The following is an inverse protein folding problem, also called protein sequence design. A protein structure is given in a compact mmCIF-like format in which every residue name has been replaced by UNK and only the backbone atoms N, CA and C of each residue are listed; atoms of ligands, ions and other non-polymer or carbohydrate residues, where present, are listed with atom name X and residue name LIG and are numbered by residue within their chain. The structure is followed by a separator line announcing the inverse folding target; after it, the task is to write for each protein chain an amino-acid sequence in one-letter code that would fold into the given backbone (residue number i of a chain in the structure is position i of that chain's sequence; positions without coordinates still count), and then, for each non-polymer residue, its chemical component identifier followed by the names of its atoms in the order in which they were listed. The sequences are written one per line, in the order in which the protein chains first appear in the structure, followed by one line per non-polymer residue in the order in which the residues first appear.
data_IF_922511218317
#
_entry.id   IF_922511218317
#
_cell.length_a   1.000
_cell.length_b   1.000
_cell.length_c   1.000
_cell.angle_alpha   90.00
_cell.angle_beta   90.00
_cell.angle_gamma   90.00
#
_symmetry.space_group_name_H-M   'P 1'
#
loop_
_entity.id
_entity.type
_entity.pdbx_description
1 polymer ?
#
# COMPACT_ATOMS: atom_id res chain seq x y z
N UNK A 1 37.57 28.02 5.27
CA UNK A 1 36.19 28.71 5.19
C UNK A 1 35.74 27.81 3.86
N UNK A 2 34.59 27.19 4.13
CA UNK A 2 33.03 26.83 3.50
C UNK A 2 33.52 27.29 2.54
N UNK A 3 33.69 27.19 1.00
CA UNK A 3 33.42 27.49 -0.31
C UNK A 3 31.95 27.83 -0.26
N UNK A 4 31.21 29.22 -0.66
CA UNK A 4 29.86 28.73 -0.84
C UNK A 4 29.64 28.98 -2.61
N UNK A 5 28.37 28.34 -2.51
CA UNK A 5 28.29 27.71 -4.31
C UNK A 5 27.43 28.58 -4.37
N UNK A 6 27.96 28.84 -5.73
CA UNK A 6 27.31 29.96 -6.37
C UNK A 6 25.82 29.36 -7.12
N UNK A 7 25.04 31.07 -7.48
CA UNK A 7 23.56 30.47 -7.97
C UNK A 7 23.58 29.59 -9.18
N UNK A 8 24.62 29.48 -9.94
CA UNK A 8 24.50 28.47 -10.82
C UNK A 8 24.53 26.92 -10.25
N UNK A 9 25.49 26.73 -9.44
CA UNK A 9 25.60 25.50 -9.16
C UNK A 9 24.36 25.15 -7.90
N UNK A 10 23.86 26.23 -7.60
CA UNK A 10 22.83 26.19 -6.42
C UNK A 10 21.39 25.70 -7.64
N UNK A 11 21.28 25.62 -8.77
CA UNK A 11 20.45 25.66 -9.95
C UNK A 11 20.69 24.11 -10.23
N UNK A 12 21.75 24.02 -10.68
CA UNK A 12 21.82 22.22 -10.62
C UNK A 12 22.03 21.45 -9.74
N UNK A 13 22.32 21.82 -8.68
CA UNK A 13 21.73 20.92 -7.56
C UNK A 13 20.34 20.64 -7.60
N UNK A 14 19.56 21.74 -7.58
CA UNK A 14 18.30 21.64 -7.84
C UNK A 14 17.37 20.79 -8.91
N UNK A 15 17.93 21.23 -10.22
CA UNK A 15 17.42 20.78 -11.61
C UNK A 15 17.86 19.74 -11.55
N UNK A 16 19.05 18.79 -11.09
CA UNK A 16 19.86 17.42 -10.96
C UNK A 16 19.21 16.45 -9.90
N UNK A 17 18.93 17.31 -9.09
CA UNK A 17 18.32 16.24 -7.88
C UNK A 17 17.64 14.98 -8.12
N UNK A 18 18.12 13.79 -7.71
CA UNK A 18 17.51 12.72 -8.15
C UNK A 18 16.18 12.43 -7.64
N UNK A 19 15.14 13.50 -7.65
CA UNK A 19 13.73 13.64 -6.61
C UNK A 19 13.01 14.96 -7.18
N UNK A 20 11.34 14.84 -7.50
CA UNK A 20 10.89 15.93 -8.40
C UNK A 20 10.91 16.80 -7.39
N UNK A 21 11.21 17.76 -7.15
CA UNK A 21 11.17 19.33 -6.69
C UNK A 21 9.55 19.88 -7.06
N UNK A 22 9.02 20.64 -6.43
CA UNK A 22 8.33 21.83 -6.58
C UNK A 22 8.10 22.56 -5.84
N UNK A 23 7.56 23.87 -6.15
CA UNK A 23 7.47 25.28 -5.55
C UNK A 23 6.23 25.28 -6.02
N UNK A 24 5.23 25.96 -4.68
CA UNK A 24 4.41 27.36 -3.95
C UNK A 24 3.81 28.12 -3.81
N UNK A 25 3.43 29.05 -4.43
CA UNK A 25 3.23 30.33 -3.80
C UNK A 25 2.41 30.72 -2.44
N UNK A 26 2.19 32.07 -2.24
CA UNK A 26 1.09 31.83 -0.92
C UNK A 26 -0.29 31.75 -1.34
N UNK A 27 -0.16 31.69 -2.53
CA UNK A 27 -2.12 31.90 -3.16
C UNK A 27 -1.83 29.55 -3.03
N UNK A 28 -1.31 29.16 -2.56
CA UNK A 28 -1.16 27.26 -2.66
C UNK A 28 -1.20 26.73 -4.49
N UNK A 29 -1.34 27.79 -5.54
CA UNK A 29 -0.90 27.74 -6.74
C UNK A 29 0.70 27.30 -7.32
N UNK A 30 1.14 26.19 -7.54
CA UNK A 30 2.60 25.53 -8.17
C UNK A 30 3.42 26.52 -9.23
N UNK A 31 4.34 27.12 -8.98
CA UNK A 31 4.69 28.30 -9.44
C UNK A 31 5.99 27.87 -10.08
N UNK A 32 6.81 26.93 -9.85
CA UNK A 32 8.23 25.82 -10.20
C UNK A 32 7.86 24.26 -9.95
N UNK A 33 8.86 23.87 -10.75
CA UNK A 33 8.88 22.57 -11.15
C UNK A 33 10.64 22.28 -11.95
N UNK A 34 11.35 21.44 -11.04
CA UNK A 34 12.53 20.94 -11.62
C UNK A 34 12.56 20.18 -12.85
N UNK A 35 13.70 20.10 -13.52
CA UNK A 35 13.79 19.40 -14.67
C UNK A 35 13.72 18.02 -14.43
N UNK A 36 13.66 17.63 -13.31
CA UNK A 36 13.12 15.77 -13.30
C UNK A 36 11.85 15.79 -12.92
N UNK A 37 11.15 16.45 -12.87
CA UNK A 37 9.59 16.34 -12.23
C UNK A 37 9.13 16.88 -13.99
N UNK A 38 9.39 17.70 -14.67
CA UNK A 38 9.05 17.93 -15.83
C UNK A 38 9.24 16.50 -16.83
N UNK A 39 10.53 16.50 -16.65
CA UNK A 39 11.26 14.59 -17.63
C UNK A 39 10.52 13.25 -16.86
N UNK A 40 9.94 13.92 -15.75
CA UNK A 40 8.86 12.18 -15.28
C UNK A 40 6.97 12.83 -15.76
N UNK A 41 6.93 13.79 -15.50
CA UNK A 41 5.57 13.92 -16.71
C UNK A 41 5.49 14.11 -17.84
N UNK A 42 6.61 14.96 -18.29
CA UNK A 42 6.24 14.54 -20.05
C UNK A 42 5.87 16.33 -20.54
N UNK A 43 5.09 16.73 -19.54
CA UNK A 43 4.46 18.05 -19.59
C UNK A 43 5.53 19.41 -19.56
N UNK A 44 5.16 20.61 -19.95
CA UNK A 44 6.05 21.38 -19.49
C UNK A 44 5.82 22.28 -18.35
N UNK A 45 6.30 23.57 -17.56
CA UNK A 45 6.26 23.98 -16.92
C UNK A 45 4.72 25.12 -16.90
N UNK A 46 4.65 25.82 -17.87
CA UNK A 46 3.52 26.25 -18.27
C UNK A 46 1.72 25.05 -18.32
N UNK A 47 1.97 23.57 -18.04
CA UNK A 47 1.34 22.94 -18.01
C UNK A 47 1.41 22.48 -16.90
N UNK A 48 1.79 22.85 -16.03
CA UNK A 48 1.86 22.36 -14.51
C UNK A 48 1.75 23.23 -13.93
N UNK A 49 2.12 24.53 -14.39
CA UNK A 49 1.76 25.43 -13.48
C UNK A 49 0.52 26.15 -12.42
N UNK A 50 0.40 26.72 -11.37
CA UNK A 50 -0.81 27.10 -11.34
C UNK A 50 -1.47 25.72 -10.69
N UNK A 51 -2.81 24.94 -10.85
CA UNK A 51 -3.35 23.63 -10.04
C UNK A 51 -3.17 22.69 -11.33
N UNK A 52 -1.93 22.99 -12.60
CA UNK A 52 -1.90 22.17 -13.72
C UNK A 52 -1.22 20.74 -13.26
N UNK A 53 -0.63 20.82 -12.01
CA UNK A 53 -0.22 19.56 -11.66
C UNK A 53 -1.14 18.73 -11.25
N UNK A 54 -2.17 18.42 -10.76
CA UNK A 54 -3.69 18.43 -10.49
C UNK A 54 -3.98 17.18 -11.32
N UNK A 55 -4.10 17.71 -12.72
CA UNK A 55 -4.19 16.69 -13.66
C UNK A 55 -3.91 15.57 -13.87
N UNK A 56 -2.88 15.36 -13.56
CA UNK A 56 -1.82 14.23 -13.44
C UNK A 56 -1.99 13.38 -12.48
N UNK A 57 -3.07 14.13 -11.03
CA UNK A 57 -2.83 12.76 -10.15
C UNK A 57 -4.06 12.06 -10.73
N UNK A 58 -4.14 10.85 -9.79
CA UNK A 58 -5.01 9.76 -10.14
C UNK A 58 -6.47 9.80 -9.73
N UNK A 59 -7.56 9.56 -10.83
CA UNK A 59 -8.60 9.83 -9.95
C UNK A 59 -9.11 9.66 -8.95
N UNK A 60 -8.95 8.67 -8.19
CA UNK A 60 -9.50 7.94 -7.13
C UNK A 60 -8.49 8.65 -5.58
N UNK A 61 -7.79 9.22 -6.04
CA UNK A 61 -6.60 10.47 -5.39
C UNK A 61 -6.95 11.70 -5.17
N UNK A 62 -7.02 12.06 -5.85
CA UNK A 62 -7.41 13.39 -6.14
C UNK A 62 -7.92 14.26 -5.50
N UNK A 63 -9.02 13.83 -4.69
CA UNK A 63 -10.00 14.68 -4.19
C UNK A 63 -9.44 14.75 -2.65
N UNK A 64 -9.35 13.11 -2.33
CA UNK A 64 -7.70 13.53 -0.88
C UNK A 64 -6.72 14.06 -0.77
N UNK A 65 -6.15 13.72 -2.11
CA UNK A 65 -4.85 14.79 -2.63
C UNK A 65 -4.82 16.27 -2.52
N UNK A 66 -5.87 16.85 -3.19
CA UNK A 66 -6.01 18.28 -2.96
C UNK A 66 -6.73 18.62 -1.77
N UNK A 67 -7.62 18.19 -0.83
CA UNK A 67 -7.93 18.85 0.27
C UNK A 67 -7.23 18.97 1.22
N UNK A 68 -6.45 17.26 1.35
CA UNK A 68 -5.32 17.47 2.47
C UNK A 68 -4.22 18.56 1.98
N UNK A 69 -3.70 18.76 0.89
CA UNK A 69 -2.78 19.63 0.58
C UNK A 69 -3.11 21.01 1.28
N UNK A 70 -4.62 21.32 0.68
CA UNK A 70 -4.97 22.60 1.52
C UNK A 70 -5.32 22.87 2.75
N UNK A 71 -5.39 21.82 3.21
CA UNK A 71 -6.00 21.48 4.76
C UNK A 71 -4.22 22.35 5.20
N UNK A 72 -3.22 21.82 4.99
CA UNK A 72 -2.04 21.59 5.95
C UNK A 72 -1.48 23.02 5.03
N UNK A 73 -1.55 23.56 3.78
CA UNK A 73 -1.34 24.56 3.20
C UNK A 73 -1.53 26.04 4.11
N UNK A 74 -3.16 25.77 4.51
CA UNK A 74 -4.12 26.37 5.08
C UNK A 74 -3.19 27.39 6.65
N UNK A 75 -3.29 25.86 7.26
CA UNK A 75 -2.47 25.33 8.37
C UNK A 75 -1.02 26.14 8.48
N UNK A 76 -0.40 26.08 7.24
CA UNK A 76 1.42 26.09 7.76
C UNK A 76 1.78 25.20 8.40
N UNK A 77 1.55 23.89 7.91
CA UNK A 77 2.11 22.87 8.40
C UNK A 77 2.60 21.88 7.15
N UNK A 78 3.76 21.39 7.89
CA UNK A 78 4.39 20.15 6.76
C UNK A 78 3.15 19.43 6.29
N UNK A 79 3.46 18.25 5.71
CA UNK A 79 2.61 17.61 4.81
C UNK A 79 3.30 16.48 4.47
N UNK A 80 2.93 14.87 4.58
CA UNK A 80 3.35 13.88 4.26
C UNK A 80 2.24 12.80 3.58
N UNK A 81 2.02 12.87 1.95
CA UNK A 81 0.98 12.27 1.66
C UNK A 81 1.52 11.23 0.25
N UNK A 82 0.84 9.60 0.44
CA UNK A 82 1.26 9.09 -0.69
C UNK A 82 -0.02 9.10 -1.90
N UNK A 83 0.54 9.57 -3.12
CA UNK A 83 -0.43 9.51 -4.25
C UNK A 83 -0.27 9.00 -5.50
N UNK A 84 -0.74 8.93 -6.33
CA UNK A 84 -0.56 8.40 -7.89
C UNK A 84 -0.30 9.46 -8.81
N UNK A 85 0.61 9.29 -9.67
CA UNK A 85 1.05 10.66 -9.97
C UNK A 85 0.92 9.90 -11.77
N UNK A 86 0.78 10.22 -13.07
CA UNK A 86 0.76 9.97 -14.28
C UNK A 86 2.25 10.66 -14.80
N UNK A 87 3.20 9.47 -15.52
CA UNK A 87 4.50 9.45 -15.67
C UNK A 87 4.11 9.61 -17.53
N UNK A 88 5.03 10.58 -18.18
CA UNK A 88 4.89 10.53 -19.27
C UNK A 88 4.32 9.70 -20.50
N UNK A 89 4.71 8.37 -20.20
CA UNK A 89 4.48 7.33 -20.86
C UNK A 89 2.93 6.79 -20.29
N UNK A 90 1.96 7.30 -19.39
CA UNK A 90 0.88 7.44 -19.35
C UNK A 90 0.65 6.74 -18.13
N UNK A 91 1.84 5.79 -17.85
CA UNK A 91 1.76 4.74 -16.23
C UNK A 91 1.50 5.64 -15.04
N UNK A 92 0.46 5.37 -14.24
CA UNK A 92 0.22 6.05 -12.86
C UNK A 92 1.80 4.87 -12.00
N UNK A 93 2.60 5.98 -11.04
CA UNK A 93 3.53 5.74 -10.46
C UNK A 93 3.28 6.38 -8.51
N UNK A 94 3.74 5.08 -7.80
CA UNK A 94 3.58 5.91 -6.57
C UNK A 94 4.56 7.30 -5.95
N UNK A 95 3.91 8.43 -5.59
CA UNK A 95 4.77 8.93 -5.04
C UNK A 95 4.41 9.37 -3.56
N UNK A 96 5.46 9.52 -2.72
CA UNK A 96 5.44 10.31 -1.95
C UNK A 96 6.03 11.17 -1.46
N UNK A 97 5.31 12.17 -1.61
CA UNK A 97 5.37 13.89 -1.14
C UNK A 97 5.15 14.38 0.14
N UNK A 98 6.32 15.15 0.20
CA UNK A 98 6.61 16.19 1.54
C UNK A 98 6.49 17.41 1.08
N UNK A 99 5.84 18.72 2.10
CA UNK A 99 5.34 19.97 1.63
C UNK A 99 5.91 20.34 2.88
N UNK A 100 6.84 21.65 2.85
CA UNK A 100 7.13 22.41 3.53
C UNK A 100 6.87 23.76 3.76
N UNK A 101 6.63 24.51 4.61
CA UNK A 101 6.29 26.17 4.60
C UNK A 101 7.58 26.50 4.73
N UNK A 102 7.79 27.53 3.58
CA UNK A 102 9.05 28.08 3.63
C UNK A 102 8.62 30.10 3.86
N UNK A 103 9.63 30.94 4.52
CA UNK A 103 9.50 32.01 5.01
C UNK A 103 10.84 32.83 4.21
N UNK A 104 10.40 34.01 3.89
CA UNK A 104 11.22 34.96 3.58
C UNK A 104 11.86 35.77 4.37
N UNK A 105 13.04 36.15 4.30
CA UNK A 105 14.12 36.97 5.27
C UNK A 105 14.08 37.60 6.12
N UNK A 106 12.74 38.90 5.64
CA UNK A 106 11.45 39.67 6.61
C UNK A 106 10.94 38.49 7.41
N UNK A 107 10.95 37.12 7.30
CA UNK A 107 9.93 36.51 8.28
C UNK A 107 8.95 36.27 7.58
N UNK A 108 8.05 36.85 6.66
CA UNK A 108 6.92 36.59 5.90
C UNK A 108 6.72 34.97 5.09
N UNK A 109 5.25 34.47 5.16
CA UNK A 109 5.32 33.61 4.85
C UNK A 109 5.43 33.07 3.42
N UNK A 110 6.44 32.44 2.68
CA UNK A 110 6.47 32.44 1.17
C UNK A 110 6.15 31.78 0.36
N UNK A 111 5.35 30.55 0.74
CA UNK A 111 4.59 29.31 0.43
C UNK A 111 5.36 28.26 0.51
N UNK A 112 5.34 26.89 -0.31
CA UNK A 112 5.46 25.66 0.29
C UNK A 112 6.73 25.39 -0.64
N UNK A 113 7.49 24.73 -0.32
CA UNK A 113 8.26 23.75 -1.19
C UNK A 113 8.30 22.30 -0.56
N UNK A 114 8.61 20.89 -1.90
CA UNK A 114 7.89 19.87 -1.42
C UNK A 114 9.00 19.24 -2.32
N UNK A 115 9.09 17.73 -1.99
CA UNK A 115 9.79 17.04 -3.28
C UNK A 115 8.49 15.33 -3.08
N UNK A 116 8.93 15.13 -4.27
CA UNK A 116 8.19 13.78 -4.54
C UNK A 116 9.09 12.67 -4.83
N UNK A 117 9.18 11.19 -4.32
CA UNK A 117 10.05 10.46 -4.64
C UNK A 117 9.33 8.90 -4.89
N UNK A 118 9.78 8.55 -6.34
CA UNK A 118 8.88 7.25 -6.91
C UNK A 118 8.99 6.24 -5.56
N UNK A 119 8.38 5.87 -5.07
CA UNK A 119 8.12 4.69 -3.78
C UNK A 119 7.49 3.40 -4.97
N UNK A 120 6.93 3.25 -6.38
CA UNK A 120 6.04 2.65 -6.40
C UNK A 120 7.23 0.97 -6.67
N UNK A 121 8.43 0.97 -6.59
CA UNK A 121 8.84 -0.46 -6.57
C UNK A 121 8.65 -0.89 -5.31
N UNK A 122 9.21 0.11 -4.56
CA UNK A 122 9.05 -0.40 -2.64
C UNK A 122 7.44 -1.08 -2.29
N UNK A 123 6.53 -0.16 -2.60
CA UNK A 123 5.16 -0.62 -2.79
C UNK A 123 4.53 -1.81 -3.72
N UNK A 124 5.19 -2.18 -4.78
CA UNK A 124 4.82 -3.45 -5.89
C UNK A 124 5.85 -4.55 -4.73
N UNK A 125 6.77 -4.13 -4.62
CA UNK A 125 7.52 -5.03 -3.48
C UNK A 125 6.77 -5.57 -2.46
N UNK A 126 6.53 -4.70 -1.56
CA UNK A 126 5.64 -4.95 -0.08
C UNK A 126 3.96 -5.95 -0.45
N UNK A 127 3.05 -5.27 -1.77
CA UNK A 127 1.95 -6.13 -2.60
C UNK A 127 2.25 -7.35 -2.37
N UNK A 128 3.55 -7.80 -3.33
CA UNK A 128 3.95 -8.94 -3.68
C UNK A 128 4.33 -9.93 -2.74
N UNK A 129 4.91 -9.49 -1.62
CA UNK A 129 4.87 -10.22 -0.48
C UNK A 129 3.78 -10.88 0.23
N UNK A 130 2.85 -9.23 0.84
CA UNK A 130 1.61 -9.87 1.12
C UNK A 130 0.82 -10.62 0.72
N UNK A 131 1.24 -10.98 -0.94
CA UNK A 131 -0.13 -11.57 -1.64
C UNK A 131 1.04 -13.14 -1.41
N UNK A 132 1.98 -13.39 -1.45
CA UNK A 132 2.77 -14.37 -0.99
C UNK A 132 2.41 -14.94 -0.15
N UNK A 133 2.44 -13.90 1.42
CA UNK A 133 1.88 -14.32 2.51
C UNK A 133 0.74 -15.04 2.95
N UNK A 134 -0.37 -14.37 2.10
CA UNK A 134 -1.51 -14.53 2.04
C UNK A 134 -2.12 -15.95 1.38
N UNK A 135 -1.34 -16.14 0.11
CA UNK A 135 -1.23 -17.65 0.09
C UNK A 135 -0.52 -18.77 0.48
N UNK A 136 0.57 -18.17 1.47
CA UNK A 136 0.77 -19.56 2.10
C UNK A 136 0.04 -20.40 3.07
N UNK A 137 -0.17 -18.56 3.92
CA UNK A 137 -1.49 -18.89 5.03
C UNK A 137 -2.91 -19.40 4.56
N UNK A 138 -2.92 -19.00 3.24
CA UNK A 138 -4.14 -20.02 2.73
C UNK A 138 -3.89 -21.99 2.05
N UNK A 139 -2.97 -21.67 1.99
CA UNK A 139 -2.23 -23.49 1.60
C UNK A 139 -2.33 -24.16 3.06
N UNK A 140 -1.82 -23.60 4.39
CA UNK A 140 -2.19 -24.00 5.56
C UNK A 140 -3.54 -24.01 5.82
N UNK A 141 -4.53 -23.66 5.67
CA UNK A 141 -6.23 -24.17 5.22
C UNK A 141 -6.38 -25.65 5.03
N UNK A 142 -5.48 -26.72 4.83
CA UNK A 142 -5.70 -28.36 4.77
C UNK A 142 -5.36 -28.88 5.96
N UNK A 143 -5.33 -28.61 6.91
CA UNK A 143 -5.28 -29.05 8.18
C UNK A 143 -6.75 -29.02 9.18
N UNK A 144 -6.87 -30.11 8.81
CA UNK A 144 -8.76 -30.36 9.17
C UNK A 144 -8.09 -29.56 11.14
N UNK A 145 -9.00 -28.97 12.01
CA UNK A 145 -8.27 -28.78 13.23
C UNK A 145 -9.80 -29.83 14.10
N UNK A 146 -8.95 -30.53 14.50
CA UNK A 146 -9.24 -31.88 15.16
C UNK A 146 -8.96 -31.70 16.65
N UNK A 147 -9.40 -32.26 17.63
CA UNK A 147 -9.60 -31.91 18.73
C UNK A 147 -8.23 -33.04 19.47
N UNK A 148 -7.24 -33.03 20.10
CA UNK A 148 -6.42 -34.82 20.11
C UNK A 148 -7.26 -35.33 21.26
N UNK A 149 -8.55 -35.00 22.16
CA UNK A 149 -8.73 -35.76 23.20
C UNK A 149 -9.74 -36.48 22.79
N UNK A 150 -11.09 -35.55 21.87
CA UNK A 150 -11.94 -36.53 21.74
C UNK A 150 -12.51 -35.92 20.18
N UNK A 151 -11.34 -35.93 19.46
CA UNK A 151 -11.10 -36.37 17.56
C UNK A 151 -12.54 -35.25 16.95
N UNK A 152 -13.47 -34.51 17.83
CA UNK A 152 -14.15 -33.44 17.25
C UNK A 152 -13.46 -32.88 16.19
N UNK A 153 -14.19 -32.56 15.02
CA UNK A 153 -13.58 -31.33 14.01
C UNK A 153 -13.90 -30.09 14.38
N UNK A 154 -13.05 -28.83 14.38
CA UNK A 154 -14.10 -27.09 14.61
C UNK A 154 -14.22 -27.66 12.71
N UNK A 155 -15.81 -26.70 12.72
CA UNK A 155 -16.33 -26.20 11.20
C UNK A 155 -15.96 -24.97 10.86
N UNK A 156 -16.12 -24.66 10.02
CA UNK A 156 -16.09 -23.14 9.19
C UNK A 156 -16.54 -22.12 10.35
N UNK A 157 -17.48 -22.42 11.52
CA UNK A 157 -18.54 -21.46 11.92
C UNK A 157 -17.77 -21.61 13.48
N UNK A 158 -16.61 -22.55 13.62
CA UNK A 158 -16.15 -22.68 15.05
C UNK A 158 -16.65 -23.05 16.04
N UNK A 159 -17.92 -23.76 15.47
CA UNK A 159 -18.62 -25.38 16.30
C UNK A 159 -17.36 -26.51 16.19
N UNK A 160 -17.18 -27.12 17.43
CA UNK A 160 -16.43 -28.51 17.41
C UNK A 160 -18.15 -29.49 16.93
N UNK A 161 -17.68 -30.52 16.00
CA UNK A 161 -18.90 -31.59 15.74
C UNK A 161 -17.69 -32.78 15.43
N UNK A 162 -18.14 -33.90 15.36
CA UNK A 162 -18.13 -35.21 15.20
C UNK A 162 -17.49 -34.88 13.73
N UNK A 163 -16.69 -36.04 13.39
CA UNK A 163 -16.09 -36.30 11.96
C UNK A 163 -17.01 -36.62 10.91
N UNK A 164 -17.74 -37.21 11.25
CA UNK A 164 -19.48 -38.01 10.74
C UNK A 164 -20.02 -36.82 9.99
N UNK A 165 -20.39 -36.03 11.26
CA UNK A 165 -21.26 -34.46 10.82
C UNK A 165 -20.80 -33.66 9.94
N UNK A 166 -19.46 -33.52 9.89
CA UNK A 166 -18.60 -32.59 8.99
C UNK A 166 -18.37 -33.13 7.75
N UNK A 167 -17.92 -34.22 7.61
CA UNK A 167 -17.82 -34.99 6.27
C UNK A 167 -18.84 -35.00 5.69
N UNK A 168 -20.26 -35.69 6.39
CA UNK A 168 -21.65 -35.45 5.35
C UNK A 168 -22.02 -33.98 5.19
N UNK A 169 -21.69 -33.35 5.47
CA UNK A 169 -22.01 -31.78 5.35
C UNK A 169 -20.79 -31.22 4.02
N UNK A 170 -19.60 -32.13 3.91
CA UNK A 170 -18.76 -31.23 3.25
C UNK A 170 -17.70 -32.29 2.01
N UNK A 171 -19.01 -33.41 1.92
CA UNK A 171 -18.33 -34.33 0.81
C UNK A 171 -19.67 -35.19 0.39
N UNK A 172 -19.48 -35.48 -0.62
CA UNK A 172 -20.49 -36.55 -1.50
C UNK A 172 -20.50 -37.94 -0.82
N UNK A 173 -20.50 -38.55 0.16
CA UNK A 173 -20.34 -39.44 0.95
C UNK A 173 -20.97 -40.34 2.12
N UNK A 174 -21.77 -41.89 1.63
CA UNK A 174 -22.57 -42.34 2.94
C UNK A 174 -21.93 -42.97 3.89
N UNK A 175 -21.88 -42.78 5.22
CA UNK A 175 -21.37 -44.00 6.33
C UNK A 175 -22.14 -45.17 6.13
N UNK A 176 -21.31 -46.33 6.28
CA UNK A 176 -22.01 -47.69 7.20
C UNK A 176 -20.93 -47.57 8.52
N UNK A 177 -21.49 -47.81 9.64
CA UNK A 177 -21.34 -48.77 10.78
C UNK A 177 -20.79 -49.60 10.65
N UNK A 178 -19.44 -50.31 11.28
CA UNK A 178 -18.94 -51.58 11.10
C UNK A 178 -18.22 -51.85 12.25
N UNK A 179 -17.56 -52.79 13.01
CA UNK A 179 -16.99 -53.26 13.71
C UNK A 179 -15.48 -53.35 13.26
N UNK A 180 -14.50 -52.88 13.24
CA UNK A 180 -13.41 -53.14 12.75
C UNK A 180 -12.56 -54.51 13.97
N UNK A 181 -11.87 -55.43 13.00
CA UNK A 181 -11.64 -56.69 13.66
C UNK A 181 -11.00 -56.36 15.20
N UNK A 182 -10.16 -54.87 15.56
CA UNK A 182 -9.62 -54.95 16.90
C UNK A 182 -11.08 -54.36 17.60
N UNK A 183 -11.58 -53.93 17.28
CA UNK A 183 -12.90 -53.51 17.88
C UNK A 183 -13.73 -54.51 18.44
N UNK A 184 -14.36 -55.75 17.57
CA UNK A 184 -15.14 -56.92 17.44
C UNK A 184 -14.20 -57.72 18.18
N UNK A 185 -12.83 -57.85 18.69
CA UNK A 185 -12.43 -58.33 19.77
C UNK A 185 -12.25 -57.88 20.86
N UNK A 186 -12.21 -56.63 20.97
CA UNK A 186 -11.83 -55.94 22.02
C UNK A 186 -13.43 -55.91 23.00
N UNK A 187 -15.06 -55.93 22.36
CA UNK A 187 -15.95 -55.64 22.33
C UNK A 187 -16.50 -57.26 22.82
N UNK A 188 -16.22 -58.34 21.82
CA UNK A 188 -17.16 -59.53 21.96
C UNK A 188 -15.74 -60.45 21.79
N UNK A 189 -15.01 -60.53 22.85
CA UNK A 189 -13.86 -61.31 22.63
C UNK A 189 -14.75 -63.25 23.17
N UNK A 190 -15.65 -63.26 22.98
CA UNK A 190 -16.26 -64.90 23.04
C UNK A 190 -16.58 -65.10 21.45
N UNK A 191 -16.46 -64.03 20.50
CA UNK A 191 -17.26 -64.35 19.06
C UNK A 191 -15.66 -64.67 18.21
N UNK A 192 -14.62 -65.20 18.89
CA UNK A 192 -13.35 -65.52 17.84
C UNK A 192 -13.71 -66.82 17.55
N UNK A 193 -14.08 -66.95 16.17
CA UNK A 193 -13.74 -68.29 15.27
C UNK A 193 -13.38 -67.82 13.92
#
# INVERSE_FOLDING_TARGET
MSKKISPEEYRLLVEQAPILIWRAGTDAKCDYFNERWLSFTGRTMEQESGDGWAEGVHPDDFKRCVDYYLEHFKARKTFEMDYRLRRHDGAYRWLFDRGVPFYLPDGEFGGFIGSCIDITERKTAQDSLKIARERELSSLRGLLPICSGCKKIKDGKGNWESVEKYVAEHAEVDFSHSLCPECMARLYPEHKD
#
